data_IF_732328237907
#
_entry.id   IF_732328237907
#
_cell.length_a   1.000
_cell.length_b   1.000
_cell.length_c   1.000
_cell.angle_alpha   90.00
_cell.angle_beta   90.00
_cell.angle_gamma   90.00
#
_symmetry.space_group_name_H-M   'P 1'
#
loop_
_entity.id
_entity.type
_entity.pdbx_description
1 polymer ?
#
# COMPACT_ATOMS: atom_id res chain seq x y z
N UNK A 1 -7.18 -20.41 6.04
CA UNK A 1 -7.87 -19.16 5.35
C UNK A 1 -7.23 -18.49 4.62
N UNK A 2 -8.15 -18.08 3.49
CA UNK A 2 -7.75 -16.87 2.46
C UNK A 2 -7.29 -15.63 3.00
N UNK A 3 -6.18 -15.06 2.23
CA UNK A 3 -6.25 -13.39 2.51
C UNK A 3 -7.41 -12.80 1.91
N UNK A 4 -8.12 -11.36 2.38
CA UNK A 4 -9.15 -10.80 2.26
C UNK A 4 -9.03 -9.76 2.09
N UNK A 5 -9.77 -8.65 1.29
CA UNK A 5 -9.84 -7.55 1.30
C UNK A 5 -11.46 -7.58 1.30
N UNK A 6 -12.18 -6.64 2.42
CA UNK A 6 -13.88 -6.60 1.72
C UNK A 6 -13.30 -4.08 1.37
N UNK A 7 -13.80 -4.55 0.31
CA UNK A 7 -13.38 -2.68 -0.12
C UNK A 7 -14.97 -1.73 0.63
N UNK A 8 -15.77 -2.54 1.12
CA UNK A 8 -17.10 -1.82 2.08
C UNK A 8 -16.49 -1.21 3.36
N UNK A 9 -15.68 -2.38 4.03
CA UNK A 9 -15.03 -1.49 5.41
C UNK A 9 -13.26 -1.24 4.96
N UNK A 10 -13.39 -0.48 3.88
CA UNK A 10 -12.20 0.88 3.32
C UNK A 10 -13.14 2.21 3.92
N UNK A 11 -12.18 2.97 5.08
CA UNK A 11 -12.50 4.69 4.76
C UNK A 11 -11.15 5.41 4.14
N UNK A 12 -11.79 6.65 3.78
CA UNK A 12 -10.48 7.74 3.38
C UNK A 12 -10.56 8.25 4.34
N UNK A 13 -9.42 8.45 4.78
CA UNK A 13 -9.14 9.59 5.75
C UNK A 13 -9.52 10.70 5.42
N UNK A 14 -10.18 11.36 5.96
CA UNK A 14 -10.19 13.14 5.20
C UNK A 14 -8.88 13.79 5.44
N UNK A 15 -9.04 14.78 4.45
CA UNK A 15 -7.59 15.53 4.42
C UNK A 15 -7.54 16.50 5.80
N UNK A 16 -8.73 17.01 6.30
CA UNK A 16 -8.78 17.72 7.59
C UNK A 16 -8.34 16.79 8.55
N UNK A 17 -8.26 15.34 9.03
CA UNK A 17 -7.93 14.49 9.56
C UNK A 17 -6.61 14.47 9.89
N UNK A 18 -6.07 14.05 8.43
CA UNK A 18 -4.53 13.83 8.31
C UNK A 18 -3.78 15.48 8.71
N UNK A 19 -4.43 16.46 8.56
CA UNK A 19 -3.92 18.11 8.19
C UNK A 19 -4.08 18.03 9.51
N UNK A 20 -4.57 17.27 10.39
CA UNK A 20 -4.21 17.84 12.32
C UNK A 20 -3.57 16.84 12.70
N UNK A 21 -3.38 15.60 12.07
CA UNK A 21 -2.53 14.14 12.51
C UNK A 21 -0.97 15.36 12.49
N UNK A 22 -0.88 15.36 11.06
CA UNK A 22 0.11 16.27 10.64
C UNK A 22 1.06 17.56 10.98
N UNK A 23 -0.04 17.95 11.49
CA UNK A 23 0.46 19.65 12.15
C UNK A 23 0.92 19.52 13.74
N UNK A 24 0.80 17.70 14.24
CA UNK A 24 1.84 17.52 15.61
C UNK A 24 3.48 17.42 14.96
N UNK A 25 3.45 17.19 13.69
CA UNK A 25 4.40 17.13 13.68
C UNK A 25 5.29 17.91 12.41
N UNK A 26 5.09 19.09 12.67
CA UNK A 26 5.71 20.10 11.57
C UNK A 26 7.11 20.05 10.95
N UNK A 27 7.33 19.77 9.87
CA UNK A 27 7.87 19.92 8.98
C UNK A 27 8.05 21.09 8.15
N UNK A 28 8.84 22.03 8.31
CA UNK A 28 8.38 23.28 7.46
C UNK A 28 9.55 23.26 6.23
N UNK A 29 9.51 23.30 5.05
CA UNK A 29 10.21 23.56 3.98
C UNK A 29 11.03 24.85 3.99
N UNK A 30 12.82 24.35 4.45
CA UNK A 30 13.63 25.67 4.45
C UNK A 30 13.65 26.56 3.70
N UNK A 31 13.68 26.12 2.61
CA UNK A 31 13.96 27.10 0.94
C UNK A 31 12.43 27.55 0.54
N UNK A 32 11.76 27.08 0.82
CA UNK A 32 10.29 27.61 0.10
C UNK A 32 8.90 28.25 1.27
N UNK A 33 9.33 27.79 2.55
CA UNK A 33 8.38 28.21 3.83
C UNK A 33 6.89 27.49 3.79
N UNK A 34 6.66 27.00 2.49
CA UNK A 34 5.88 26.50 1.71
C UNK A 34 5.86 24.75 2.14
N UNK A 35 4.72 24.42 2.89
CA UNK A 35 4.59 22.67 3.03
C UNK A 35 3.75 22.24 1.77
N UNK A 36 4.89 21.51 0.86
CA UNK A 36 4.23 21.30 -0.33
C UNK A 36 4.02 19.18 0.08
N UNK A 37 2.77 19.54 0.11
CA UNK A 37 2.11 17.90 0.29
C UNK A 37 1.88 17.69 -1.03
N UNK A 38 2.65 16.41 -1.81
CA UNK A 38 2.20 15.84 -2.59
C UNK A 38 0.85 15.20 -1.98
N UNK A 39 -0.62 15.25 -2.93
CA UNK A 39 -1.93 15.44 -2.14
C UNK A 39 -2.29 14.18 -2.85
N UNK A 40 -1.28 12.75 -2.11
CA UNK A 40 -2.56 11.33 -2.44
C UNK A 40 -3.89 11.12 -1.31
N UNK A 41 -4.79 11.08 -1.50
CA UNK A 41 -6.00 10.25 -1.05
C UNK A 41 -5.37 9.12 -0.18
N UNK A 42 -5.42 9.20 1.26
CA UNK A 42 -5.06 8.10 2.15
C UNK A 42 -6.50 7.04 2.51
N UNK A 43 -6.43 6.10 3.14
CA UNK A 43 -7.56 5.48 3.72
C UNK A 43 -6.97 4.61 4.19
N UNK A 44 -7.44 3.58 5.60
CA UNK A 44 -7.52 2.40 5.92
C UNK A 44 -8.67 1.47 5.54
N UNK A 45 -8.03 -0.10 5.54
CA UNK A 45 -8.74 -1.05 5.15
C UNK A 45 -8.17 -1.95 6.34
N UNK A 46 -8.63 -3.10 6.36
CA UNK A 46 -8.28 -4.56 6.91
C UNK A 46 -8.26 -5.83 6.32
N UNK A 47 -6.98 -6.14 6.47
CA UNK A 47 -6.86 -7.38 5.45
C UNK A 47 -7.89 -8.44 6.27
N UNK A 48 -8.54 -9.20 6.31
CA UNK A 48 -8.75 -10.63 7.15
C UNK A 48 -7.86 -11.72 6.62
N UNK A 49 -6.91 -12.11 7.88
CA UNK A 49 -6.20 -13.04 8.06
C UNK A 49 -6.34 -14.15 8.68
N UNK A 50 -6.21 -15.32 8.65
CA UNK A 50 -5.88 -16.65 9.35
C UNK A 50 -5.72 -16.26 10.73
N UNK A 51 -5.23 -15.50 11.64
CA UNK A 51 -4.35 -14.94 12.82
C UNK A 51 -5.20 -13.94 13.50
N UNK A 52 -6.17 -12.94 12.18
CA UNK A 52 -7.17 -11.95 12.75
C UNK A 52 -6.71 -10.77 11.61
N UNK A 53 -7.58 -9.59 12.10
CA UNK A 53 -7.54 -8.78 10.91
C UNK A 53 -6.62 -7.81 11.37
N UNK A 54 -5.76 -7.38 10.35
CA UNK A 54 -4.54 -6.82 10.10
C UNK A 54 -4.79 -5.46 9.23
N UNK A 55 -4.33 -4.36 9.81
CA UNK A 55 -4.48 -2.85 9.38
C UNK A 55 -3.48 -3.07 8.30
N UNK A 56 -4.27 -2.15 7.38
CA UNK A 56 -3.44 -1.42 6.47
C UNK A 56 -3.76 -0.27 5.53
N UNK A 57 -2.68 0.67 5.62
CA UNK A 57 -2.37 1.80 4.98
C UNK A 57 -2.86 1.86 3.66
N UNK A 58 -3.59 3.11 3.07
CA UNK A 58 -4.16 2.65 1.58
C UNK A 58 -3.94 4.28 0.81
N UNK A 59 -3.06 4.14 0.19
CA UNK A 59 -2.38 5.04 -0.56
C UNK A 59 -3.16 5.13 -2.46
N UNK A 60 -4.17 6.06 -2.63
CA UNK A 60 -4.41 6.03 -3.79
C UNK A 60 -5.60 5.16 -4.44
N UNK A 61 -6.31 4.09 -3.35
CA UNK A 61 -7.02 2.78 -3.62
C UNK A 61 -6.05 2.04 -4.10
N UNK A 62 -4.42 2.23 -3.95
CA UNK A 62 -3.87 1.27 -4.91
C UNK A 62 -2.77 0.60 -4.36
N UNK A 63 -1.84 1.33 -3.13
CA UNK A 63 -0.76 0.97 -2.67
C UNK A 63 -1.14 0.67 -1.31
N UNK A 64 -1.04 -0.81 -1.02
CA UNK A 64 -1.34 -1.02 0.58
C UNK A 64 0.05 -1.30 1.48
N UNK A 65 -0.02 -0.46 2.52
CA UNK A 65 1.18 -1.03 3.68
C UNK A 65 0.80 -1.24 4.88
N UNK A 66 1.45 -2.23 5.02
CA UNK A 66 0.92 -2.72 6.83
C UNK A 66 2.73 -3.09 7.18
N UNK A 67 2.79 -2.47 8.96
CA UNK A 67 3.80 -2.50 9.52
C UNK A 67 3.64 -3.54 10.66
N UNK A 68 4.93 -3.74 11.06
CA UNK A 68 5.11 -4.65 12.48
C UNK A 68 5.31 -6.04 11.80
N UNK A 69 6.30 -6.97 12.95
CA UNK A 69 6.44 -7.95 12.44
C UNK A 69 5.14 -9.36 12.83
N UNK A 70 4.47 -9.10 13.53
CA UNK A 70 2.91 -9.87 13.35
C UNK A 70 2.03 -10.19 12.29
N UNK A 71 1.98 -8.54 11.95
CA UNK A 71 1.04 -8.46 10.97
C UNK A 71 1.40 -8.66 9.46
N UNK A 72 2.51 -8.70 9.20
CA UNK A 72 3.38 -8.83 7.91
C UNK A 72 3.51 -10.41 8.03
N UNK A 73 3.88 -10.98 9.12
CA UNK A 73 3.62 -12.87 9.21
C UNK A 73 2.19 -12.74 8.85
N UNK A 74 1.37 -12.33 9.55
CA UNK A 74 -0.44 -13.16 9.22
C UNK A 74 -0.53 -13.06 7.92
N UNK A 75 0.01 -11.44 6.89
CA UNK A 75 -0.49 -11.48 5.62
C UNK A 75 0.43 -12.43 4.92
N UNK A 76 1.92 -12.65 4.83
CA UNK A 76 2.35 -13.44 4.09
C UNK A 76 2.02 -14.75 4.04
N UNK A 77 1.47 -15.27 5.59
CA UNK A 77 1.22 -16.88 5.54
C UNK A 77 -0.19 -16.88 4.97
N UNK A 78 -1.14 -16.15 5.53
CA UNK A 78 -2.43 -16.01 4.55
C UNK A 78 -2.86 -15.84 3.18
N UNK A 79 -2.14 -15.37 2.33
CA UNK A 79 -1.69 -14.47 1.27
C UNK A 79 -0.97 -15.56 0.58
N UNK A 80 -0.75 -17.24 0.93
CA UNK A 80 0.08 -18.10 0.33
C UNK A 80 1.24 -16.99 -0.40
N UNK A 81 1.98 -16.37 -0.03
CA UNK A 81 2.84 -15.99 -0.44
C UNK A 81 4.24 -16.56 -0.95
N UNK A 82 4.74 -16.47 -2.17
CA UNK A 82 5.89 -17.26 -3.08
C UNK A 82 6.75 -15.93 -2.87
N UNK A 83 8.22 -16.28 -2.62
CA UNK A 83 9.53 -15.62 -2.46
C UNK A 83 9.58 -15.29 -3.90
N UNK A 84 10.07 -14.23 -4.60
CA UNK A 84 10.78 -13.80 -5.80
C UNK A 84 11.99 -13.44 -6.37
N UNK A 85 12.92 -13.95 -6.62
CA UNK A 85 14.20 -13.26 -6.94
C UNK A 85 14.61 -11.97 -7.41
N UNK A 86 13.36 -11.64 -8.33
CA UNK A 86 13.86 -10.23 -9.32
C UNK A 86 12.57 -9.73 -9.37
N UNK A 87 12.52 -8.71 -9.88
CA UNK A 87 11.38 -7.91 -11.07
C UNK A 87 12.00 -7.90 -12.34
N UNK A 88 10.87 -7.73 -13.08
CA UNK A 88 11.13 -7.55 -14.71
C UNK A 88 10.73 -6.05 -15.33
N UNK A 89 11.50 -5.19 -16.11
CA UNK A 89 10.78 -4.19 -16.91
C UNK A 89 10.46 -4.34 -17.98
N UNK A 90 9.06 -4.80 -18.76
CA UNK A 90 8.82 -4.99 -19.93
C UNK A 90 7.68 -4.46 -20.71
N UNK A 91 7.89 -3.32 -21.43
CA UNK A 91 7.03 -2.80 -22.17
C UNK A 91 6.37 -1.56 -21.54
N UNK A 92 7.19 -1.27 -20.24
CA UNK A 92 6.64 -0.19 -19.25
C UNK A 92 5.82 -0.59 -18.40
N UNK A 93 5.47 -1.82 -18.07
CA UNK A 93 4.89 -2.27 -17.30
C UNK A 93 6.21 -3.25 -15.85
N UNK A 94 5.53 -3.41 -14.60
CA UNK A 94 6.47 -4.09 -13.56
C UNK A 94 6.49 -5.40 -13.48
N UNK A 95 7.11 -6.12 -13.33
CA UNK A 95 6.72 -7.30 -13.46
C UNK A 95 7.41 -8.01 -11.63
N UNK A 96 6.67 -8.60 -10.67
CA UNK A 96 7.47 -9.34 -9.93
C UNK A 96 7.04 -10.80 -10.13
N UNK A 97 8.23 -11.70 -10.13
CA UNK A 97 7.65 -12.79 -10.88
C UNK A 97 6.79 -12.83 -12.38
N UNK A 98 5.56 -13.23 -11.78
CA UNK A 98 4.37 -13.41 -13.11
C UNK A 98 3.41 -12.35 -12.84
N UNK A 99 3.43 -11.54 -11.54
CA UNK A 99 2.67 -10.94 -11.51
C UNK A 99 2.74 -9.03 -12.18
N UNK A 100 1.74 -8.79 -12.88
CA UNK A 100 1.86 -7.45 -13.10
C UNK A 100 1.16 -6.30 -12.54
N UNK A 101 2.07 -5.40 -12.04
CA UNK A 101 1.57 -4.11 -11.25
C UNK A 101 1.60 -3.12 -11.58
N UNK A 102 0.44 -2.10 -11.06
CA UNK A 102 0.87 -0.76 -11.83
C UNK A 102 1.81 -0.34 -11.61
N UNK A 103 2.72 0.68 -12.76
CA UNK A 103 3.92 0.97 -12.73
C UNK A 103 3.96 2.05 -11.86
N UNK A 104 3.15 3.11 -12.14
CA UNK A 104 3.35 4.16 -10.98
C UNK A 104 3.45 3.92 -9.37
N UNK A 105 2.66 3.18 -8.71
CA UNK A 105 2.60 2.17 -7.52
C UNK A 105 4.07 1.52 -7.23
N UNK A 106 3.96 0.40 -8.20
CA UNK A 106 5.08 0.06 -8.07
C UNK A 106 6.99 0.38 -7.94
N UNK A 107 7.14 1.48 -9.38
CA UNK A 107 7.88 2.31 -9.04
C UNK A 107 7.88 2.98 -7.52
N UNK A 108 7.36 3.74 -7.18
CA UNK A 108 6.79 4.46 -5.88
C UNK A 108 7.20 3.36 -4.70
N UNK A 109 6.86 2.17 -4.64
CA UNK A 109 7.22 1.20 -3.48
C UNK A 109 8.59 0.98 -3.93
N UNK A 110 9.22 0.29 -5.23
CA UNK A 110 10.80 -0.03 -5.02
C UNK A 110 11.30 0.85 -4.54
N UNK A 111 11.29 2.66 -4.94
CA UNK A 111 11.86 3.32 -4.37
C UNK A 111 12.11 3.36 -3.16
N UNK A 112 10.74 3.89 -2.68
CA UNK A 112 10.39 3.71 -1.16
C UNK A 112 11.06 2.90 -0.20
N UNK A 113 11.19 1.48 -0.50
CA UNK A 113 11.49 0.22 -0.39
C UNK A 113 13.33 0.57 -0.54
N UNK A 114 13.93 1.00 -1.18
CA UNK A 114 14.84 1.08 -1.28
C UNK A 114 15.88 2.19 -0.82
N UNK A 115 15.04 3.44 -0.47
CA UNK A 115 15.38 4.74 0.49
C UNK A 115 15.65 4.47 2.05
N UNK A 116 14.95 3.12 2.25
CA UNK A 116 15.27 2.53 3.78
C UNK A 116 17.02 1.85 3.42
N UNK A 117 17.53 1.74 2.90
CA UNK A 117 18.62 1.03 2.94
C UNK A 117 18.54 -0.77 3.42
N UNK A 118 18.01 -1.11 3.56
CA UNK A 118 17.29 -2.66 4.22
C UNK A 118 17.44 -3.33 3.20
N UNK A 119 17.66 -4.49 2.87
CA UNK A 119 17.42 -5.74 2.28
C UNK A 119 15.62 -5.80 2.33
N UNK A 120 15.06 -5.94 0.29
CA UNK A 120 14.43 -5.81 0.41
C UNK A 120 13.94 -7.47 -0.27
N UNK A 121 12.79 -7.87 0.03
CA UNK A 121 12.66 -9.42 -0.81
C UNK A 121 10.96 -9.14 -1.49
N UNK A 122 11.04 -9.89 -2.53
CA UNK A 122 9.77 -9.67 -2.66
C UNK A 122 9.04 -10.96 -2.80
N UNK A 123 7.57 -10.64 -3.33
CA UNK A 123 6.66 -11.76 -3.00
C UNK A 123 5.50 -11.56 -4.48
N UNK A 124 5.02 -12.85 -4.55
CA UNK A 124 3.49 -12.58 -5.26
C UNK A 124 2.29 -13.06 -3.50
N UNK A 125 1.12 -12.88 -3.98
CA UNK A 125 0.57 -13.29 -2.61
C UNK A 125 -0.83 -13.17 -3.86
N UNK A 126 -1.79 -13.74 -2.97
CA UNK A 126 -3.40 -13.94 -3.32
C UNK A 126 -4.02 -13.47 -2.71
N UNK A 127 -5.17 -12.30 -3.18
CA UNK A 127 -6.17 -11.73 -2.55
C UNK A 127 -7.11 -11.58 -2.90
N UNK A 128 -8.41 -12.29 -2.45
CA UNK A 128 -9.26 -12.24 -2.29
C UNK A 128 -10.23 -10.63 -1.95
N UNK A 129 -10.78 -9.87 -2.96
CA UNK A 129 -11.28 -8.82 -2.75
C UNK A 129 -12.78 -8.80 -3.27
N UNK A 130 -13.54 -8.94 -2.22
CA UNK A 130 -15.28 -8.79 -2.53
C UNK A 130 -15.49 -10.28 -3.62
N UNK A 131 -15.03 -10.92 -3.08
CA UNK A 131 -15.28 -12.27 -3.54
C UNK A 131 -14.78 -12.81 -5.04
N UNK A 132 -13.61 -11.91 -5.25
CA UNK A 132 -12.96 -11.83 -6.76
C UNK A 132 -11.70 -12.33 -6.37
N UNK A 133 -10.94 -13.15 -6.93
CA UNK A 133 -9.26 -13.70 -6.15
C UNK A 133 -8.08 -12.99 -7.37
N UNK A 134 -7.57 -11.92 -6.55
CA UNK A 134 -6.60 -10.97 -7.43
C UNK A 134 -5.08 -11.30 -7.16
N UNK A 135 -4.45 -11.59 -8.17
CA UNK A 135 -2.94 -11.15 -7.95
C UNK A 135 -2.39 -10.06 -7.34
N UNK A 136 -1.66 -10.35 -6.19
CA UNK A 136 -0.79 -8.86 -5.44
C UNK A 136 0.92 -9.24 -5.78
N UNK A 137 1.61 -7.77 -5.76
CA UNK A 137 2.42 -8.14 -5.64
C UNK A 137 3.12 -7.37 -3.78
N UNK A 138 3.95 -8.47 -3.62
CA UNK A 138 4.64 -7.79 -1.82
C UNK A 138 5.75 -7.33 -1.72
N UNK A 139 6.44 -6.22 -1.91
CA UNK A 139 7.91 -5.61 -1.44
C UNK A 139 7.73 -5.58 0.14
N UNK A 140 8.33 -6.72 0.80
CA UNK A 140 9.11 -6.72 2.24
C UNK A 140 9.96 -5.88 2.23
N UNK A 141 10.09 -5.14 3.46
CA UNK A 141 11.45 -4.58 4.05
C UNK A 141 11.58 -5.04 5.61
N UNK A 142 12.40 -5.68 5.67
CA UNK A 142 13.22 -6.24 7.01
C UNK A 142 12.89 -5.05 8.19
N UNK A 143 14.30 -3.72 7.84
CA UNK A 143 13.64 -3.23 8.88
C UNK A 143 13.29 -1.28 8.46
N UNK A 144 12.70 -1.19 9.15
CA UNK A 144 11.74 0.37 8.72
C UNK A 144 11.97 1.02 10.22
N UNK A 145 11.88 2.17 10.31
CA UNK A 145 11.35 3.38 11.31
C UNK A 145 10.32 2.84 12.52
N UNK A 146 9.32 1.89 11.75
CA UNK A 146 8.13 1.59 11.97
C UNK A 146 8.09 0.04 12.18
N UNK A 147 9.52 -0.82 12.15
CA UNK A 147 9.62 -1.92 12.03
C UNK A 147 9.27 -2.52 10.60
N UNK A 148 9.50 -4.15 11.02
CA UNK A 148 9.03 -4.67 9.30
C UNK A 148 7.93 -4.24 8.53
N UNK A 149 8.11 -3.68 7.34
CA UNK A 149 7.19 -3.13 6.34
C UNK A 149 6.41 -4.20 5.47
N UNK A 150 5.75 -4.64 4.84
CA UNK A 150 5.43 -5.02 3.47
C UNK A 150 4.35 -4.14 2.74
N UNK A 151 4.68 -3.83 1.66
CA UNK A 151 4.22 -3.08 0.72
C UNK A 151 3.49 -3.97 -0.33
N UNK A 152 2.24 -3.70 -0.37
CA UNK A 152 1.50 -4.49 -1.28
C UNK A 152 0.81 -3.82 -2.31
N UNK A 153 0.59 -3.98 -3.73
CA UNK A 153 0.78 -3.58 -5.12
C UNK A 153 -0.09 -4.42 -5.98
N UNK A 154 -1.31 -4.29 -5.71
CA UNK A 154 -2.28 -4.99 -7.01
C UNK A 154 -1.65 -4.47 -8.81
N UNK A 155 -2.80 -5.07 -9.24
CA UNK A 155 -2.54 -5.33 -10.93
C UNK A 155 -3.14 -4.12 -11.53
N UNK A 156 -3.60 -3.53 -10.64
CA UNK A 156 -4.97 -2.31 -10.71
C UNK A 156 -5.14 -1.48 -9.76
N UNK A 157 -5.54 -0.20 -10.04
CA UNK A 157 -6.19 0.27 -8.46
C UNK A 157 -7.57 0.48 -8.62
N UNK A 158 -7.86 -0.16 -9.76
CA UNK A 158 -10.02 -0.13 -9.78
C UNK A 158 -10.35 -0.98 -8.63
N UNK A 159 -10.01 -1.75 -7.69
CA UNK A 159 -10.46 -2.94 -6.48
C UNK A 159 -10.67 -1.83 -5.26
N UNK A 160 -10.30 -0.47 -5.02
CA UNK A 160 -10.96 0.46 -4.44
C UNK A 160 -11.18 1.58 -4.77
N UNK A 161 -12.28 1.65 -5.50
CA UNK A 161 -12.79 2.75 -6.01
C UNK A 161 -13.40 4.21 -4.34
N UNK A 162 -12.52 4.81 -4.84
CA UNK A 162 -12.64 6.43 -3.90
C UNK A 162 -13.46 6.92 -4.87
N UNK A 163 -14.52 6.71 -4.16
CA UNK A 163 -15.74 8.12 -4.70
C UNK A 163 -14.90 9.51 -4.33
N UNK A 164 -14.29 10.11 -5.25
CA UNK A 164 -13.61 11.47 -4.90
C UNK A 164 -14.88 12.32 -4.74
N UNK A 165 -14.77 12.72 -3.43
CA UNK A 165 -16.11 13.96 -2.97
C UNK A 165 -15.89 14.93 -4.21
N UNK A 166 -16.88 15.13 -4.41
CA UNK A 166 -16.99 16.50 -6.06
C UNK A 166 -16.27 17.29 -4.69
N UNK A 167 -15.31 18.01 -5.53
CA UNK A 167 -15.36 19.75 -5.29
C UNK A 167 -16.31 20.26 -5.48
N UNK A 168 -16.96 21.36 -3.93
CA UNK A 168 -18.29 21.78 -4.46
C UNK A 168 -18.07 22.35 -5.96
N UNK A 169 -18.90 22.54 -6.66
CA UNK A 169 -19.41 22.89 -7.95
C UNK A 169 -20.20 24.44 -7.22
N UNK A 170 -19.46 25.84 -7.33
CA UNK A 170 -19.75 27.01 -6.93
C UNK A 170 -20.18 27.30 -5.49
N UNK A 171 -19.51 28.37 -5.01
CA UNK A 171 -20.32 29.50 -4.72
C UNK A 171 -19.32 30.38 -4.38
#
# INVERSE_FOLDING_TARGET
>A
MHLRLRAARYFTIPYSVFDILLQMRGAIDPDSGQIVCHFYSLGVAALETSAGAVPVIVVDGCLMASFGKENVEAILSSGSAVEVENFTLRGGKILIGDVEIDSTWGLAAIAYAGETGAPIKLYKLRLEIDGEEAPIAGIYVEASDAGPLLLLIPSTCEYIEVEEPQPPTHM
#
